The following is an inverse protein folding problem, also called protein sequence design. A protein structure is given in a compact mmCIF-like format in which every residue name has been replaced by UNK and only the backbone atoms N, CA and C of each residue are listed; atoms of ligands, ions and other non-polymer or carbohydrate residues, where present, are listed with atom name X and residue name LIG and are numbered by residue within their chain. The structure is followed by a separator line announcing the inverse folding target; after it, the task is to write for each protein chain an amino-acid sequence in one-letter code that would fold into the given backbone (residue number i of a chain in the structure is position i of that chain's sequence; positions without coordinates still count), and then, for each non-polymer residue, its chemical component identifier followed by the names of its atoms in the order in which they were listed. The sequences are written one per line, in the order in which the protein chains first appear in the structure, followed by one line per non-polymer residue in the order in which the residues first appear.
data_IF_703147099097
#
_entry.id   IF_703147099097
#
_cell.length_a   1.000
_cell.length_b   1.000
_cell.length_c   1.000
_cell.angle_alpha   90.00
_cell.angle_beta   90.00
_cell.angle_gamma   90.00
#
_symmetry.space_group_name_H-M   'P 1'
#
loop_
_entity.id
_entity.type
_entity.pdbx_description
1 polymer ?
#
# COMPACT_ATOMS: atom_id res chain seq x y z
N UNK A 1 52.96 17.13 4.55
CA UNK A 1 52.67 18.76 4.26
C UNK A 1 50.82 19.01 4.63
N UNK A 2 50.51 19.83 5.22
CA UNK A 2 49.38 20.46 5.74
C UNK A 2 49.04 21.73 4.97
N UNK A 3 48.13 21.91 3.87
CA UNK A 3 47.34 22.68 3.75
C UNK A 3 45.76 23.24 4.06
N UNK A 4 45.56 24.16 4.89
CA UNK A 4 44.15 24.36 5.63
C UNK A 4 43.73 25.60 4.50
N UNK A 5 42.14 25.47 4.27
CA UNK A 5 41.51 26.48 4.50
C UNK A 5 41.16 28.35 3.72
N UNK A 6 40.76 28.52 2.94
CA UNK A 6 39.53 29.87 2.79
C UNK A 6 38.53 29.75 2.76
N UNK A 7 37.69 30.51 3.06
CA UNK A 7 36.47 31.05 2.95
C UNK A 7 35.90 32.46 2.48
N UNK A 8 34.96 32.64 1.95
CA UNK A 8 33.97 33.81 2.01
C UNK A 8 32.71 33.48 0.99
N UNK A 9 31.64 33.43 1.26
CA UNK A 9 30.73 34.90 1.88
C UNK A 9 30.10 36.12 0.43
N UNK A 10 29.38 36.43 0.26
CA UNK A 10 27.84 36.83 0.60
C UNK A 10 26.97 37.43 0.12
N UNK A 11 25.62 38.07 0.83
CA UNK A 11 24.95 38.79 0.13
C UNK A 11 23.64 38.15 -0.86
N UNK A 12 22.51 37.44 -0.78
CA UNK A 12 21.27 38.56 0.75
C UNK A 12 20.55 39.48 -0.71
N UNK A 13 19.28 39.19 -0.53
CA UNK A 13 17.98 39.93 -0.35
C UNK A 13 17.10 39.38 0.44
N UNK A 14 16.25 40.57 2.06
CA UNK A 14 14.86 39.45 2.00
C UNK A 14 13.98 40.56 2.01
N UNK A 15 12.91 40.55 2.72
CA UNK A 15 11.38 41.43 2.79
C UNK A 15 10.22 40.41 2.22
N UNK A 16 8.82 40.19 2.09
CA UNK A 16 8.86 41.02 3.60
C UNK A 16 7.10 39.78 4.18
N UNK A 17 6.92 40.10 5.20
CA UNK A 17 6.14 39.17 6.15
C UNK A 17 4.37 39.31 5.86
N UNK A 18 3.57 38.57 5.95
CA UNK A 18 2.51 38.73 6.63
C UNK A 18 1.44 38.91 5.88
N UNK A 19 0.37 38.17 6.93
CA UNK A 19 -1.32 38.20 6.53
C UNK A 19 -2.05 37.60 5.18
N UNK A 20 -3.02 36.31 5.22
CA UNK A 20 -3.53 36.72 6.31
C UNK A 20 -5.10 36.85 6.10
N UNK A 21 -5.79 35.70 5.45
CA UNK A 21 -7.42 35.90 5.66
C UNK A 21 -8.01 34.95 4.72
N UNK A 22 -8.51 33.69 5.03
CA UNK A 22 -9.64 32.72 4.46
C UNK A 22 -11.09 33.44 4.38
N UNK A 23 -11.56 33.59 3.03
CA UNK A 23 -12.80 34.03 2.98
C UNK A 23 -13.65 33.37 1.87
N UNK A 24 -14.79 32.58 1.91
CA UNK A 24 -15.92 32.59 1.49
C UNK A 24 -16.33 32.82 -0.19
N UNK A 25 -16.48 32.01 -0.95
CA UNK A 25 -17.35 32.34 -1.72
C UNK A 25 -18.61 31.55 -1.58
N UNK A 26 -19.44 32.57 -1.64
CA UNK A 26 -21.12 32.41 -1.85
C UNK A 26 -21.64 32.84 -2.89
N UNK A 27 -21.98 32.19 -4.00
CA UNK A 27 -22.68 32.55 -5.20
C UNK A 27 -24.34 32.77 -4.74
N UNK A 28 -24.43 33.68 -5.43
CA UNK A 28 -25.47 35.08 -5.97
C UNK A 28 -26.60 34.00 -6.38
N UNK A 29 -27.92 34.27 -5.50
CA UNK A 29 -29.18 34.30 -6.30
C UNK A 29 -29.95 35.75 -6.13
N UNK A 30 -29.37 36.93 -7.51
CA UNK A 30 -30.07 37.85 -7.48
C UNK A 30 -31.58 37.81 -7.90
N UNK A 31 -32.98 38.49 -7.31
CA UNK A 31 -34.01 38.28 -7.38
C UNK A 31 -34.53 39.83 -6.84
N UNK A 32 -34.72 40.97 -7.33
CA UNK A 32 -35.25 42.22 -7.96
C UNK A 32 -35.74 42.88 -6.98
N UNK A 33 -35.47 44.31 -6.44
CA UNK A 33 -35.83 45.19 -5.94
C UNK A 33 -37.12 45.77 -6.20
N UNK A 34 -38.12 46.32 -5.71
CA UNK A 34 -39.03 47.69 -5.59
C UNK A 34 -39.78 47.49 -4.78
N UNK A 35 -40.34 48.85 -4.16
CA UNK A 35 -39.81 50.10 -4.21
C UNK A 35 -40.58 50.65 -2.66
N UNK A 36 -40.20 51.64 -2.51
CA UNK A 36 -40.05 52.97 -1.53
C UNK A 36 -41.41 52.86 -0.10
N UNK A 37 -40.44 52.88 1.22
CA UNK A 37 -41.04 53.66 1.87
C UNK A 37 -40.08 53.99 3.09
N UNK A 38 -39.73 54.86 3.37
CA UNK A 38 -39.39 55.99 4.73
C UNK A 38 -39.24 55.66 5.86
N UNK A 39 -38.21 55.08 6.14
CA UNK A 39 -38.33 56.24 7.49
C UNK A 39 -37.93 55.47 9.12
N UNK A 40 -36.50 55.97 10.02
CA UNK A 40 -36.58 56.53 11.20
C UNK A 40 -35.33 55.36 11.72
N UNK A 41 -34.68 56.16 11.99
CA UNK A 41 -33.47 55.36 13.57
C UNK A 41 -33.80 55.24 14.13
N UNK A 42 -33.96 53.65 15.47
CA UNK A 42 -33.92 53.25 16.40
C UNK A 42 -32.62 52.57 16.73
N UNK A 43 -31.93 52.41 17.74
CA UNK A 43 -30.93 52.29 18.62
C UNK A 43 -31.38 50.95 19.44
N UNK A 44 -30.87 50.64 19.68
CA UNK A 44 -30.74 49.49 20.94
C UNK A 44 -31.94 48.93 21.57
N UNK A 45 -32.39 47.89 20.74
CA UNK A 45 -33.98 47.47 21.69
C UNK A 45 -33.70 46.06 22.19
N UNK A 46 -33.12 46.09 23.53
CA UNK A 46 -33.41 44.72 24.42
C UNK A 46 -33.12 43.76 24.58
N UNK A 47 -31.82 43.32 24.62
CA UNK A 47 -32.00 41.82 25.38
C UNK A 47 -32.53 41.86 26.35
N UNK A 48 -33.76 42.10 26.68
CA UNK A 48 -34.07 42.52 27.79
C UNK A 48 -35.59 41.95 28.32
N UNK A 49 -36.73 41.06 27.47
CA UNK A 49 -37.53 40.01 27.07
C UNK A 49 -37.85 39.04 26.75
N UNK A 50 -36.53 38.35 26.63
CA UNK A 50 -37.06 36.63 27.21
C UNK A 50 -37.12 36.43 28.54
N UNK A 51 -38.32 36.30 28.88
CA UNK A 51 -38.98 36.03 30.26
C UNK A 51 -38.35 34.90 30.64
N UNK A 52 -37.85 34.63 32.01
CA UNK A 52 -37.20 33.48 32.72
C UNK A 52 -37.87 32.30 31.98
N UNK A 53 -39.00 32.09 31.93
CA UNK A 53 -39.08 30.52 31.49
C UNK A 53 -38.64 30.23 30.82
N UNK A 54 -38.57 30.76 29.21
CA UNK A 54 -37.43 30.45 28.02
C UNK A 54 -36.41 29.62 28.26
N UNK A 55 -35.63 30.67 29.10
CA UNK A 55 -34.03 29.79 29.26
C UNK A 55 -34.22 28.90 30.17
N UNK A 56 -35.15 28.84 30.58
CA UNK A 56 -35.52 27.41 31.66
C UNK A 56 -35.75 26.44 30.97
N UNK A 57 -36.63 26.74 29.83
CA UNK A 57 -37.22 25.56 29.43
C UNK A 57 -36.38 25.02 28.36
N UNK A 58 -35.45 25.79 27.68
CA UNK A 58 -34.02 25.32 27.29
C UNK A 58 -33.70 24.80 27.33
N UNK A 59 -32.85 24.90 28.88
CA UNK A 59 -31.98 23.73 29.99
C UNK A 59 -32.44 22.91 30.05
N UNK A 60 -33.58 22.61 30.14
CA UNK A 60 -34.88 21.56 30.82
C UNK A 60 -34.42 20.39 29.29
N UNK A 61 -34.50 20.86 28.27
CA UNK A 61 -34.77 20.34 26.97
C UNK A 61 -32.85 19.61 27.08
N UNK A 62 -32.20 20.75 26.94
CA UNK A 62 -30.99 20.31 26.81
C UNK A 62 -30.28 19.32 27.87
N UNK A 63 -30.55 19.33 29.13
CA UNK A 63 -30.34 17.99 30.13
C UNK A 63 -30.87 16.57 29.71
N UNK A 64 -32.16 17.26 29.30
CA UNK A 64 -32.86 15.52 28.78
C UNK A 64 -32.59 15.15 27.76
N UNK A 65 -31.87 15.89 26.76
CA UNK A 65 -31.11 15.10 25.54
C UNK A 65 -29.68 14.67 26.03
N UNK A 66 -28.86 15.40 26.75
CA UNK A 66 -27.54 14.56 27.70
C UNK A 66 -28.59 13.13 28.08
N UNK A 67 -29.30 13.49 28.95
CA UNK A 67 -29.72 11.98 29.92
C UNK A 67 -30.20 11.07 29.42
N UNK A 68 -30.55 11.10 27.68
CA UNK A 68 -31.01 10.22 26.73
C UNK A 68 -29.44 9.73 26.17
N UNK A 69 -28.81 10.24 26.13
CA UNK A 69 -27.48 9.80 25.01
C UNK A 69 -26.22 9.56 26.28
N UNK A 70 -26.93 9.28 27.85
CA UNK A 70 -25.98 8.78 28.72
C UNK A 70 -26.70 7.21 29.29
N UNK A 71 -27.65 6.60 28.66
CA UNK A 71 -28.03 5.36 29.20
C UNK A 71 -27.83 4.66 28.17
N UNK A 72 -27.06 3.85 28.38
CA UNK A 72 -26.50 2.46 28.15
C UNK A 72 -27.37 1.62 26.86
N UNK A 73 -27.67 1.28 25.80
CA UNK A 73 -28.67 0.78 25.04
C UNK A 73 -28.72 -0.59 25.91
N UNK A 74 -30.35 -1.06 26.23
CA UNK A 74 -30.58 -2.21 26.85
C UNK A 74 -29.59 -3.67 26.58
N UNK A 75 -29.03 -4.64 27.38
CA UNK A 75 -28.58 -5.29 26.37
C UNK A 75 -29.51 -6.64 26.02
N UNK A 76 -29.33 -6.65 24.56
CA UNK A 76 -30.28 -7.52 23.68
C UNK A 76 -31.02 -7.21 22.60
N UNK A 77 -30.76 -5.66 22.24
CA UNK A 77 -31.75 -5.42 20.80
C UNK A 77 -30.71 -5.50 19.64
N UNK A 78 -31.54 -6.07 18.10
CA UNK A 78 -30.76 -6.66 17.33
C UNK A 78 -28.86 -5.96 17.23
N UNK A 79 -29.11 -4.62 17.72
CA UNK A 79 -27.83 -3.74 17.18
C UNK A 79 -26.85 -3.87 18.30
N UNK A 80 -27.09 -4.73 19.23
CA UNK A 80 -25.97 -5.19 19.94
C UNK A 80 -25.25 -6.27 18.91
N UNK A 81 -25.37 -6.86 17.96
CA UNK A 81 -24.57 -7.97 16.77
C UNK A 81 -24.06 -7.37 16.05
N UNK A 82 -24.64 -6.47 15.59
CA UNK A 82 -23.87 -5.00 14.80
C UNK A 82 -22.25 -4.09 15.64
N UNK A 83 -22.09 -4.89 16.55
CA UNK A 83 -20.72 -4.59 17.34
C UNK A 83 -19.60 -4.95 16.14
N UNK A 84 -19.18 -3.51 15.92
CA UNK A 84 -17.85 -3.95 15.30
C UNK A 84 -17.31 -5.04 15.60
N UNK A 85 -16.63 -5.96 15.51
CA UNK A 85 -16.00 -7.74 15.37
C UNK A 85 -14.90 -7.06 16.46
N UNK A 86 -14.58 -7.62 17.82
CA UNK A 86 -12.93 -7.53 18.08
C UNK A 86 -12.11 -7.11 17.14
N UNK A 87 -11.09 -6.65 17.06
CA UNK A 87 -10.02 -6.45 16.03
C UNK A 87 -10.64 -5.71 14.43
N UNK A 88 -11.95 -5.29 14.46
CA UNK A 88 -12.26 -4.95 13.08
C UNK A 88 -11.18 -3.58 12.83
N UNK A 89 -10.91 -2.53 13.46
CA UNK A 89 -9.96 -1.81 13.52
C UNK A 89 -8.71 -1.86 12.75
N UNK A 90 -7.93 -3.31 13.62
CA UNK A 90 -6.76 -4.01 13.05
C UNK A 90 -7.07 -4.77 11.51
N UNK A 91 -8.46 -5.64 11.15
CA UNK A 91 -8.39 -5.84 10.27
C UNK A 91 -8.42 -4.88 9.13
N UNK A 92 -9.24 -3.78 9.57
CA UNK A 92 -8.95 -2.71 8.15
C UNK A 92 -7.65 -1.70 8.24
N UNK A 93 -6.62 -1.88 9.23
CA UNK A 93 -5.20 -1.54 8.85
C UNK A 93 -4.84 -2.42 8.28
N UNK A 94 -4.49 -3.73 8.51
CA UNK A 94 -4.35 -4.63 7.29
C UNK A 94 -4.16 -4.80 6.35
N UNK A 95 -5.80 -4.32 5.80
CA UNK A 95 -6.59 -4.25 4.45
C UNK A 95 -5.35 -2.85 3.46
N UNK A 96 -5.65 -1.84 4.56
CA UNK A 96 -5.32 -0.90 4.28
C UNK A 96 -3.99 -0.72 3.52
N UNK A 97 -3.08 -1.73 4.61
CA UNK A 97 -1.49 -1.66 4.21
C UNK A 97 -1.22 -2.41 2.96
N UNK A 98 -1.94 -3.69 2.76
CA UNK A 98 -2.27 -4.73 1.58
C UNK A 98 -2.45 -3.68 0.40
N UNK A 99 -3.45 -3.12 0.73
CA UNK A 99 -3.71 -2.34 -0.59
C UNK A 99 -2.52 -1.40 -0.72
N UNK A 100 -1.59 -0.76 -0.11
CA UNK A 100 -0.61 0.11 -0.23
C UNK A 100 0.21 -0.81 -0.68
N UNK A 101 0.63 -1.33 -0.77
CA UNK A 101 1.21 -2.77 -0.73
C UNK A 101 1.53 -3.03 -2.62
N UNK A 102 0.00 -3.60 -2.86
CA UNK A 102 -0.65 -3.55 -3.90
C UNK A 102 -0.12 -2.90 -4.79
N UNK A 103 -0.22 -1.62 -5.01
CA UNK A 103 -0.34 -0.30 -4.95
C UNK A 103 1.38 -0.14 -5.58
N UNK A 104 2.55 -0.35 -4.81
CA UNK A 104 3.76 -0.43 -4.77
C UNK A 104 4.25 -1.19 -5.55
N UNK A 105 3.91 -2.67 -5.67
CA UNK A 105 3.93 -3.78 -6.69
C UNK A 105 3.62 -3.34 -8.19
N UNK A 106 2.84 -2.69 -8.05
CA UNK A 106 1.84 -2.38 -9.57
C UNK A 106 2.62 -1.07 -10.28
N UNK A 107 2.97 -0.68 -9.39
CA UNK A 107 4.26 0.72 -9.97
C UNK A 107 5.01 0.23 -10.51
N UNK A 108 6.73 -0.68 -9.14
CA UNK A 108 7.46 -1.31 -9.67
C UNK A 108 7.28 -2.09 -11.20
N UNK A 109 6.83 -3.07 -11.28
CA UNK A 109 6.17 -4.07 -12.10
C UNK A 109 6.32 -3.52 -13.15
N UNK A 110 6.14 -2.30 -13.54
CA UNK A 110 6.37 -1.12 -14.74
C UNK A 110 8.13 -1.32 -15.00
N UNK A 111 8.94 -1.25 -14.30
CA UNK A 111 10.45 -1.35 -14.49
C UNK A 111 11.03 -2.72 -13.73
N UNK A 112 10.39 -3.68 -13.69
CA UNK A 112 10.65 -5.65 -12.95
C UNK A 112 12.21 -4.89 -12.92
N UNK A 113 12.77 -4.54 -14.13
CA UNK A 113 14.57 -5.04 -14.22
C UNK A 113 15.29 -4.31 -13.54
N UNK A 114 14.23 -3.25 -12.66
CA UNK A 114 15.26 -2.36 -11.62
C UNK A 114 14.61 -2.57 -10.38
N UNK A 115 12.80 -2.97 -10.54
CA UNK A 115 12.05 -2.92 -9.27
C UNK A 115 12.04 -4.81 -8.79
N UNK A 116 12.80 -5.63 -9.28
CA UNK A 116 12.69 -6.98 -8.90
C UNK A 116 12.97 -7.11 -7.31
N UNK A 117 13.92 -6.49 -6.66
CA UNK A 117 14.28 -6.30 -5.54
C UNK A 117 13.70 -6.03 -4.64
N UNK A 118 13.36 -4.45 -4.64
CA UNK A 118 12.12 -3.73 -3.67
C UNK A 118 10.37 -4.82 -4.23
N UNK A 119 10.37 -5.45 -4.56
CA UNK A 119 8.95 -6.18 -5.15
C UNK A 119 9.34 -7.13 -3.99
N UNK A 120 10.73 -7.86 -4.31
CA UNK A 120 10.52 -9.18 -3.88
C UNK A 120 10.21 -9.15 -1.70
N UNK A 121 11.12 -7.96 -1.73
CA UNK A 121 11.01 -6.98 -0.17
C UNK A 121 9.24 -7.16 0.54
N UNK A 122 8.55 -6.51 -0.61
CA UNK A 122 7.42 -5.95 -0.45
C UNK A 122 6.66 -7.52 -0.43
N UNK A 123 6.42 -7.98 -1.12
CA UNK A 123 6.16 -9.47 -1.01
C UNK A 123 6.58 -10.62 0.35
N UNK A 124 7.87 -10.26 0.85
CA UNK A 124 8.24 -11.08 2.02
C UNK A 124 7.37 -10.16 3.13
N UNK A 125 7.48 -8.63 2.97
CA UNK A 125 6.71 -8.12 4.19
C UNK A 125 5.24 -8.52 4.01
N UNK A 126 4.61 -8.92 2.92
CA UNK A 126 2.95 -9.46 2.94
C UNK A 126 3.15 -10.43 3.58
N UNK A 127 4.05 -11.57 3.29
CA UNK A 127 3.73 -13.05 3.72
C UNK A 127 4.48 -12.98 5.48
N UNK A 128 5.33 -11.83 5.79
CA UNK A 128 5.71 -12.48 6.92
C UNK A 128 4.65 -11.47 8.26
N UNK A 129 4.27 -10.49 7.96
CA UNK A 129 2.56 -9.62 8.38
C UNK A 129 1.43 -10.57 7.89
N UNK A 130 1.45 -11.87 7.46
CA UNK A 130 -0.42 -12.52 6.76
C UNK A 130 -0.91 -11.65 6.36
N UNK A 131 -0.76 -10.57 5.45
CA UNK A 131 -1.86 -9.30 5.46
C UNK A 131 -2.72 -10.06 4.08
N UNK A 132 -2.56 -10.84 3.50
CA UNK A 132 -3.34 -11.84 2.46
C UNK A 132 -4.44 -12.66 3.47
N UNK A 133 -4.15 -12.77 5.02
CA UNK A 133 -5.41 -13.86 5.25
C UNK A 133 -5.93 -12.81 5.74
N UNK A 134 -6.02 -11.21 5.82
CA UNK A 134 -7.17 -9.99 6.10
C UNK A 134 -7.91 -9.68 4.80
N UNK A 135 -7.72 -10.41 3.59
CA UNK A 135 -8.57 -9.85 2.34
C UNK A 135 -9.06 -11.30 2.56
N UNK A 136 -8.80 -12.40 2.95
CA UNK A 136 -9.69 -14.09 3.10
C UNK A 136 -8.85 -14.70 2.06
N UNK A 137 -8.49 -14.72 1.86
CA UNK A 137 -6.95 -15.54 1.19
C UNK A 137 -6.68 -16.84 2.20
N UNK A 138 -7.28 -18.20 1.69
CA UNK A 138 -6.45 -19.10 2.45
C UNK A 138 -5.00 -19.61 2.54
N UNK A 139 -4.20 -18.89 1.57
CA UNK A 139 -2.90 -19.12 1.75
C UNK A 139 -2.14 -17.98 0.80
N UNK A 140 -0.90 -18.24 0.76
CA UNK A 140 0.12 -16.66 0.55
C UNK A 140 -0.25 -17.30 -1.16
N UNK A 141 -0.04 -18.44 -1.87
CA UNK A 141 0.10 -18.89 -2.97
C UNK A 141 -1.01 -18.21 -3.64
N UNK A 142 -2.78 -18.77 -3.23
CA UNK A 142 -3.84 -18.18 -3.62
C UNK A 142 -4.03 -16.35 -3.76
N UNK A 143 -3.08 -16.19 -3.07
CA UNK A 143 -3.21 -14.78 -3.13
C UNK A 143 -2.22 -14.11 -3.94
N UNK A 144 -1.19 -14.46 -4.29
CA UNK A 144 -0.23 -14.23 -5.73
C UNK A 144 -1.18 -14.68 -6.72
N UNK A 145 -1.91 -15.51 -7.04
CA UNK A 145 -2.35 -16.18 -8.18
C UNK A 145 -3.57 -15.19 -8.87
N UNK A 146 -4.57 -14.54 -7.71
CA UNK A 146 -5.38 -13.70 -7.79
C UNK A 146 -5.49 -12.31 -7.63
N UNK A 147 -3.75 -11.88 -7.45
CA UNK A 147 -3.40 -10.43 -6.84
C UNK A 147 -2.53 -9.67 -7.87
N UNK A 148 -1.43 -11.04 -8.09
CA UNK A 148 -0.12 -10.08 -8.53
C UNK A 148 0.15 -11.22 -9.85
N UNK A 149 0.06 -10.13 -11.71
CA UNK A 149 0.31 -10.71 -12.16
C UNK A 149 1.73 -11.15 -12.77
N UNK A 150 2.29 -11.37 -12.11
CA UNK A 150 4.00 -12.31 -12.14
C UNK A 150 3.57 -13.55 -12.10
N UNK A 151 2.91 -14.25 -11.77
CA UNK A 151 2.70 -15.57 -11.75
C UNK A 151 3.45 -16.02 -10.08
N UNK A 152 2.47 -17.45 -9.62
CA UNK A 152 3.16 -18.34 -8.30
C UNK A 152 4.54 -18.60 -8.07
N UNK A 153 5.07 -19.17 -9.17
CA UNK A 153 6.77 -19.49 -9.31
C UNK A 153 7.88 -18.06 -9.14
N UNK A 154 7.60 -17.01 -10.11
CA UNK A 154 8.20 -15.83 -10.14
C UNK A 154 8.02 -15.24 -8.96
N UNK A 155 6.66 -15.08 -8.16
CA UNK A 155 6.94 -14.40 -6.89
C UNK A 155 7.58 -15.06 -5.57
N UNK A 156 7.34 -16.39 -5.63
CA UNK A 156 7.92 -16.84 -5.18
C UNK A 156 9.60 -16.87 -4.94
N UNK A 157 10.41 -16.95 -6.54
CA UNK A 157 11.46 -16.52 -6.56
C UNK A 157 12.41 -15.43 -6.19
N UNK A 158 11.30 -14.48 -6.31
CA UNK A 158 11.80 -12.54 -6.37
C UNK A 158 11.76 -13.03 -4.39
N UNK A 159 11.18 -13.53 -3.66
CA UNK A 159 10.81 -13.63 -2.41
C UNK A 159 12.36 -14.05 -1.98
N UNK A 160 12.48 -15.02 -2.69
CA UNK A 160 13.90 -16.02 -2.36
C UNK A 160 15.44 -14.89 -2.67
N UNK A 161 15.10 -14.38 -3.74
CA UNK A 161 16.34 -13.40 -4.07
C UNK A 161 16.41 -12.53 -2.59
N UNK A 162 15.39 -11.85 -2.60
CA UNK A 162 15.86 -11.01 -1.34
C UNK A 162 16.39 -11.62 -0.29
N UNK A 163 16.24 -13.19 0.09
CA UNK A 163 16.50 -13.62 1.40
C UNK A 163 18.34 -14.16 1.37
N UNK A 164 18.79 -14.08 0.19
CA UNK A 164 20.06 -14.72 -0.49
C UNK A 164 20.62 -13.69 -0.68
N UNK A 165 20.33 -12.73 -1.94
CA UNK A 165 21.16 -11.70 -2.33
C UNK A 165 21.44 -10.39 -1.45
N UNK A 166 22.49 -9.80 -1.50
CA UNK A 166 22.41 -8.23 -0.94
C UNK A 166 21.42 -7.72 -1.77
N UNK A 167 21.23 -6.32 -1.75
CA UNK A 167 20.21 -5.26 -2.50
C UNK A 167 20.89 -4.58 -3.73
N UNK A 168 22.05 -4.23 -3.40
CA UNK A 168 23.40 -3.74 -4.60
C UNK A 168 23.46 -5.04 -5.65
N UNK A 169 24.33 -5.87 -4.85
CA UNK A 169 24.74 -7.28 -6.19
C UNK A 169 23.64 -7.46 -6.46
N UNK A 170 22.65 -7.78 -6.02
CA UNK A 170 20.74 -8.01 -7.24
C UNK A 170 21.39 -6.86 -8.28
N UNK A 171 20.90 -5.75 -7.91
CA UNK A 171 20.82 -4.91 -9.08
C UNK A 171 22.05 -4.48 -9.80
N UNK A 172 23.32 -5.09 -9.36
CA UNK A 172 24.65 -4.94 -10.22
C UNK A 172 24.27 -5.63 -11.45
N UNK A 173 24.03 -7.25 -10.79
CA UNK A 173 24.08 -8.49 -11.61
C UNK A 173 22.69 -7.90 -12.53
N UNK A 174 21.31 -7.88 -12.20
CA UNK A 174 20.30 -7.75 -12.99
C UNK A 174 19.62 -9.27 -12.93
N UNK A 175 17.97 -8.94 -13.01
CA UNK A 175 17.00 -9.89 -12.31
C UNK A 175 17.53 -11.38 -12.91
N UNK A 176 17.75 -11.24 -14.33
CA UNK A 176 17.81 -12.91 -15.45
C UNK A 176 18.92 -13.51 -14.63
N UNK A 177 20.15 -13.23 -14.05
CA UNK A 177 21.71 -13.24 -13.87
C UNK A 177 21.44 -14.19 -12.09
N UNK A 178 20.21 -12.91 -11.31
CA UNK A 178 20.55 -13.57 -9.97
C UNK A 178 19.14 -14.70 -9.95
N UNK A 179 18.04 -14.92 -10.64
CA UNK A 179 16.99 -16.10 -11.09
C UNK A 179 18.02 -17.41 -11.34
N UNK A 180 18.75 -17.30 -12.10
CA UNK A 180 19.62 -18.20 -12.80
C UNK A 180 20.77 -19.12 -11.52
N UNK A 181 21.14 -17.60 -11.06
CA UNK A 181 22.17 -18.53 -9.87
C UNK A 181 21.51 -19.05 -8.79
N UNK A 182 19.79 -18.03 -8.25
CA UNK A 182 19.13 -18.71 -7.16
C UNK A 182 18.91 -20.26 -7.70
N UNK A 183 18.87 -20.55 -8.89
CA UNK A 183 18.16 -21.89 -9.53
C UNK A 183 19.70 -22.68 -9.24
N UNK A 184 20.37 -22.21 -9.66
CA UNK A 184 21.49 -23.20 -9.64
C UNK A 184 22.11 -23.25 -8.21
N UNK A 185 21.94 -22.35 -7.20
CA UNK A 185 21.97 -22.66 -5.91
C UNK A 185 20.77 -23.92 -5.18
N UNK A 186 19.99 -23.46 -5.41
CA UNK A 186 18.52 -24.72 -5.09
C UNK A 186 18.89 -25.83 -5.83
N UNK A 187 20.08 -26.18 -6.26
CA UNK A 187 20.59 -27.55 -6.72
C UNK A 187 19.11 -28.35 -7.67
N UNK A 188 18.45 -27.46 -8.11
CA UNK A 188 16.92 -27.57 -8.94
C UNK A 188 17.87 -27.74 -10.52
N UNK A 189 19.16 -28.01 -10.64
CA UNK A 189 20.10 -28.38 -12.00
C UNK A 189 19.36 -29.51 -12.42
N UNK A 190 18.36 -29.75 -13.08
CA UNK A 190 17.80 -30.46 -13.57
C UNK A 190 19.01 -30.64 -14.65
N UNK A 191 19.95 -32.49 -14.35
CA UNK A 191 21.22 -32.39 -15.12
C UNK A 191 21.10 -32.43 -16.50
N UNK A 192 21.38 -31.14 -17.14
CA UNK A 192 21.46 -31.33 -18.55
C UNK A 192 21.91 -32.40 -19.42
N UNK A 193 21.25 -33.41 -20.21
CA UNK A 193 21.91 -34.13 -20.57
C UNK A 193 22.94 -34.19 -21.05
N UNK A 194 24.49 -34.68 -20.76
CA UNK A 194 25.38 -33.73 -21.09
C UNK A 194 25.35 -33.82 -22.59
N UNK A 195 25.84 -32.79 -23.70
CA UNK A 195 25.40 -33.42 -25.20
C UNK A 195 26.46 -34.42 -25.26
N UNK A 196 25.59 -35.28 -26.01
CA UNK A 196 25.91 -36.72 -26.28
C UNK A 196 27.38 -36.69 -27.19
N UNK A 197 28.43 -37.10 -26.88
CA UNK A 197 29.55 -36.74 -27.01
C UNK A 197 29.50 -37.35 -28.87
N UNK A 198 29.67 -36.22 -29.78
CA UNK A 198 29.54 -36.69 -30.99
C UNK A 198 30.82 -37.75 -31.07
N UNK A 199 30.20 -38.64 -30.96
CA UNK A 199 31.99 -40.00 -31.60
C UNK A 199 31.31 -41.89 -30.69
N UNK A 200 30.41 -41.87 -30.72
CA UNK A 200 30.27 -43.26 -30.51
C UNK A 200 29.64 -43.68 -32.02
N UNK A 201 31.08 -44.58 -32.41
CA UNK A 201 31.54 -45.19 -33.62
C UNK A 201 30.46 -46.20 -33.78
N UNK A 202 29.65 -46.49 -34.65
CA UNK A 202 28.89 -47.92 -34.93
C UNK A 202 29.89 -49.27 -34.92
N UNK A 203 28.58 -49.77 -34.35
CA UNK A 203 29.37 -51.42 -34.15
C UNK A 203 29.76 -52.13 -35.30
N UNK A 204 31.26 -51.84 -35.64
CA UNK A 204 31.71 -53.35 -37.05
C UNK A 204 31.19 -54.40 -37.13
N UNK A 205 30.30 -54.83 -37.84
CA UNK A 205 29.91 -56.10 -38.56
C UNK A 205 30.64 -56.88 -38.31
N UNK A 206 30.62 -58.05 -37.37
CA UNK A 206 31.79 -59.18 -36.87
C UNK A 206 31.05 -60.06 -38.66
N UNK A 207 32.65 -60.13 -38.72
CA UNK A 207 32.96 -61.00 -40.03
C UNK A 207 32.29 -62.58 -39.53
N UNK A 208 31.23 -63.37 -40.22
CA UNK A 208 31.17 -64.72 -40.15
C UNK A 208 32.41 -65.04 -40.31
N UNK A 209 32.91 -66.52 -39.56
CA UNK A 209 33.98 -67.67 -39.87
C UNK A 209 33.78 -67.76 -41.49
N UNK A 210 34.67 -67.87 -42.20
CA UNK A 210 34.55 -68.54 -42.80
C UNK A 210 34.84 -70.19 -43.14
N UNK A 211 34.04 -71.21 -42.74
CA UNK A 211 34.71 -72.81 -42.86
C UNK A 211 35.51 -72.70 -44.06
N UNK A 212 36.85 -73.24 -43.90
CA UNK A 212 37.91 -73.93 -44.39
C UNK A 212 37.43 -75.25 -44.01
N UNK A 213 37.51 -76.27 -45.01
CA UNK A 213 37.31 -77.37 -45.39
C UNK A 213 36.12 -78.32 -46.35
N UNK A 214 35.79 -78.53 -47.56
CA UNK A 214 37.31 -79.56 -48.17
C UNK A 214 36.74 -80.14 -49.58
#
# INVERSE_FOLDING_TARGET
MAKTTKSSSEKGTAKKAGKGSAESQGKNADGAAKDDSKGSSKRKLGLRGAAPWAARHAAKHAAEARARAAEPAPPGSARATIRVPAGAEEIKAKVAELHNQLQKIRTLRKKLDKGFFDIGLVLLDIQQQDLFQAKGYGSFEAFLEREIDLGKQNSLMLIKVVQIFQREAALDFGMDKVLVALTALEGDVVPQPAPSAPGSRPPLPLKPPMRVVG
#
